data_IF_513539274735
#
_entry.id   IF_513539274735
#
_cell.length_a   1.000
_cell.length_b   1.000
_cell.length_c   1.000
_cell.angle_alpha   90.00
_cell.angle_beta   90.00
_cell.angle_gamma   90.00
#
_symmetry.space_group_name_H-M   'P 1'
#
loop_
_entity.id
_entity.type
_entity.pdbx_description
1 polymer ?
#
# COMPACT_ATOMS: atom_id res chain seq x y z
N UNK A 1 24.83 32.49 16.12
CA UNK A 1 24.60 31.36 15.65
C UNK A 1 22.90 31.27 16.01
N UNK A 2 21.95 31.17 14.64
CA UNK A 2 20.80 30.33 14.77
C UNK A 2 19.44 30.77 14.38
N UNK A 3 19.58 31.53 13.48
CA UNK A 3 18.34 31.63 12.67
C UNK A 3 18.44 30.97 11.04
N UNK A 4 19.74 31.31 10.59
CA UNK A 4 19.98 30.86 9.09
C UNK A 4 20.14 28.99 8.82
N UNK A 5 20.67 28.41 10.19
CA UNK A 5 20.69 27.17 10.22
C UNK A 5 19.23 26.22 10.24
N UNK A 6 18.72 26.99 10.94
CA UNK A 6 16.91 26.20 11.07
C UNK A 6 16.39 26.73 9.63
N UNK A 7 16.32 27.26 9.15
CA UNK A 7 15.76 27.94 7.97
C UNK A 7 16.32 26.83 7.09
N UNK A 8 17.60 26.75 6.89
CA UNK A 8 17.98 25.79 5.78
C UNK A 8 17.89 24.25 6.02
N UNK A 9 17.52 23.92 7.34
CA UNK A 9 17.25 22.48 7.78
C UNK A 9 15.32 22.32 7.55
N UNK A 10 14.86 23.28 7.47
CA UNK A 10 13.52 23.38 6.91
C UNK A 10 13.40 23.36 5.44
N UNK A 11 13.86 23.99 4.89
CA UNK A 11 14.12 23.81 3.39
C UNK A 11 14.58 22.22 3.01
N UNK A 12 15.48 21.74 3.59
CA UNK A 12 16.02 20.41 3.12
C UNK A 12 15.00 19.29 3.36
N UNK A 13 14.31 19.46 4.17
CA UNK A 13 13.26 18.46 4.74
C UNK A 13 12.00 18.70 3.71
N UNK A 14 11.39 20.08 3.59
CA UNK A 14 10.65 19.85 2.90
C UNK A 14 10.90 19.77 0.69
N UNK A 15 12.15 19.89 0.39
CA UNK A 15 12.43 19.45 -0.46
C UNK A 15 12.35 18.35 -0.75
N UNK A 16 13.01 17.02 0.21
CA UNK A 16 12.96 15.84 0.18
C UNK A 16 11.23 15.46 0.06
N UNK A 17 10.66 15.54 1.18
CA UNK A 17 9.59 15.09 1.17
C UNK A 17 8.64 15.02 -0.08
N UNK A 18 8.96 16.82 -1.13
CA UNK A 18 8.29 16.71 -2.29
C UNK A 18 8.82 15.44 -3.13
N UNK A 19 10.08 15.39 -3.42
CA UNK A 19 10.72 14.33 -4.23
C UNK A 19 9.82 12.78 -3.76
N UNK A 20 9.75 12.59 -2.69
CA UNK A 20 8.86 11.29 -2.28
C UNK A 20 7.70 11.46 -2.60
N UNK A 21 6.92 12.27 -2.87
CA UNK A 21 5.52 12.39 -2.95
C UNK A 21 5.44 12.38 -4.52
N UNK A 22 6.34 13.27 -5.43
CA UNK A 22 6.45 13.76 -6.36
C UNK A 22 6.36 12.17 -7.27
N UNK A 23 7.45 11.20 -6.54
CA UNK A 23 8.00 10.00 -7.20
C UNK A 23 6.81 8.59 -7.05
N UNK A 24 5.76 9.00 -5.71
CA UNK A 24 4.59 8.62 -5.39
C UNK A 24 3.58 8.93 -6.35
N UNK A 25 3.48 10.01 -6.46
CA UNK A 25 2.44 10.48 -7.72
C UNK A 25 2.64 10.32 -9.42
N UNK A 26 3.93 10.04 -9.72
CA UNK A 26 4.37 9.58 -11.13
C UNK A 26 4.39 7.99 -11.05
N UNK A 27 5.01 7.13 -10.09
CA UNK A 27 4.37 5.82 -9.78
C UNK A 27 2.78 5.24 -10.40
N UNK A 28 2.18 5.82 -9.93
CA UNK A 28 0.73 5.59 -9.94
C UNK A 28 0.69 6.26 -11.40
N UNK A 29 0.59 7.39 -11.62
CA UNK A 29 0.53 7.87 -13.14
C UNK A 29 0.53 7.04 -14.14
N UNK A 30 2.27 6.28 -13.78
CA UNK A 30 2.52 5.37 -14.90
C UNK A 30 2.01 3.80 -14.70
N UNK A 31 1.00 3.69 -13.47
CA UNK A 31 0.68 2.40 -13.21
C UNK A 31 -0.67 2.39 -14.45
N UNK A 32 -0.52 0.84 -15.11
CA UNK A 32 -1.95 0.27 -15.69
C UNK A 32 -3.28 0.13 -14.75
N UNK A 33 -2.80 -0.04 -13.37
CA UNK A 33 -3.37 -0.95 -12.76
C UNK A 33 -4.15 0.28 -11.49
N UNK A 34 -3.38 1.23 -11.11
CA UNK A 34 -2.98 2.12 -10.03
C UNK A 34 -3.76 3.58 -10.62
N UNK A 35 -3.90 3.84 -11.60
CA UNK A 35 -3.56 5.34 -12.24
C UNK A 35 -5.12 5.55 -12.07
N UNK A 36 -5.76 5.48 -12.15
CA UNK A 36 -7.28 5.98 -11.49
C UNK A 36 -7.35 6.30 -10.42
N UNK A 37 -6.67 5.97 -9.58
CA UNK A 37 -6.58 6.70 -7.99
C UNK A 37 -6.15 8.05 -7.97
N UNK A 38 -5.95 8.22 -8.56
CA UNK A 38 -5.00 9.63 -8.95
C UNK A 38 -3.62 9.79 -7.78
N UNK A 39 -3.51 11.02 -7.86
CA UNK A 39 -2.37 11.72 -6.89
C UNK A 39 -2.55 11.74 -5.08
N UNK A 40 -1.72 11.40 -4.54
CA UNK A 40 -1.96 11.77 -3.51
C UNK A 40 -1.35 12.99 -2.61
N UNK A 41 -1.49 13.18 -1.51
CA UNK A 41 -1.22 14.97 -1.36
C UNK A 41 0.07 14.78 0.01
N UNK A 42 -0.09 13.38 0.38
CA UNK A 42 0.88 13.11 1.87
C UNK A 42 0.91 11.39 1.87
N UNK A 43 2.39 11.69 2.34
CA UNK A 43 3.13 9.75 2.46
C UNK A 43 3.23 10.09 4.28
N UNK A 44 3.13 9.05 4.57
CA UNK A 44 3.63 8.80 5.86
C UNK A 44 4.55 7.46 5.54
N UNK A 45 5.12 7.50 6.92
CA UNK A 45 6.30 6.36 6.58
C UNK A 45 6.00 5.11 7.82
N UNK A 46 6.06 3.79 7.11
CA UNK A 46 5.43 2.71 7.99
C UNK A 46 6.90 1.77 8.61
N UNK A 47 5.95 1.82 9.73
CA UNK A 47 7.27 1.17 10.87
C UNK A 47 6.16 0.00 11.27
N UNK A 48 7.02 -1.65 10.77
CA UNK A 48 6.43 -2.68 11.33
C UNK A 48 7.34 -3.52 11.06
N UNK A 49 7.11 -5.35 11.36
CA UNK A 49 7.30 -6.26 11.06
C UNK A 49 7.71 -6.15 9.56
N UNK A 50 8.66 -6.48 9.08
CA UNK A 50 8.96 -6.57 7.46
C UNK A 50 8.21 -7.95 6.44
N UNK A 51 8.27 -9.35 7.25
CA UNK A 51 7.80 -9.99 6.71
C UNK A 51 6.24 -10.39 6.71
N UNK A 52 5.56 -10.12 8.13
CA UNK A 52 3.89 -10.09 7.68
C UNK A 52 3.37 -8.55 7.34
N UNK A 53 4.43 -7.65 6.91
CA UNK A 53 4.16 -6.32 5.99
C UNK A 53 4.33 -6.65 4.71
N UNK A 54 5.30 -7.55 4.39
CA UNK A 54 4.65 -7.84 3.30
C UNK A 54 3.75 -9.01 2.91
N UNK A 55 3.79 -9.71 3.33
CA UNK A 55 2.46 -10.61 3.52
C UNK A 55 1.25 -10.14 3.13
N UNK A 56 0.79 -9.63 4.43
CA UNK A 56 -0.72 -7.97 4.29
C UNK A 56 -0.53 -7.44 2.99
N UNK A 57 0.61 -6.86 2.47
CA UNK A 57 0.47 -6.27 0.86
C UNK A 57 0.35 -6.88 0.07
N UNK A 58 0.80 -8.68 -0.21
CA UNK A 58 1.20 -9.56 -1.05
C UNK A 58 -0.48 -9.73 -0.97
N UNK A 59 -1.32 -9.77 0.01
CA UNK A 59 -3.35 -9.95 0.24
C UNK A 59 -3.92 -9.04 -0.54
N UNK A 60 -3.13 -7.66 0.03
CA UNK A 60 -3.73 -6.73 -0.95
C UNK A 60 -3.92 -6.75 -2.05
N UNK A 61 -2.92 -6.95 -2.67
CA UNK A 61 -2.42 -6.79 -3.73
C UNK A 61 -3.15 -7.80 -4.92
N UNK A 62 -3.09 -8.95 -4.50
CA UNK A 62 -4.31 -10.04 -4.95
C UNK A 62 -5.74 -9.68 -5.12
N UNK A 63 -6.32 -9.34 -3.58
CA UNK A 63 -7.85 -8.42 -3.98
C UNK A 63 -7.80 -7.50 -4.46
N UNK A 64 -7.12 -6.69 -4.70
CA UNK A 64 -7.29 -5.10 -5.86
C UNK A 64 -7.11 -6.36 -7.04
N UNK A 65 -6.63 -6.98 -7.75
CA UNK A 65 -6.42 -7.34 -8.98
C UNK A 65 -7.71 -8.77 -9.16
N UNK A 66 -8.24 -9.00 -7.95
CA UNK A 66 -9.70 -9.96 -8.10
C UNK A 66 -10.59 -8.93 -8.51
N UNK A 67 -10.62 -8.05 -7.60
CA UNK A 67 -11.88 -6.71 -7.81
C UNK A 67 -11.35 -5.91 -9.26
N UNK A 68 -10.75 -5.95 -9.56
CA UNK A 68 -10.33 -4.74 -10.42
C UNK A 68 -11.10 -6.13 -11.62
N UNK A 69 -10.37 -7.15 -12.44
CA UNK A 69 -11.14 -8.09 -13.10
C UNK A 69 -12.73 -7.98 -13.16
N UNK A 70 -13.12 -8.33 -11.48
CA UNK A 70 -14.69 -8.63 -11.31
C UNK A 70 -15.27 -7.62 -11.72
N UNK A 71 -14.65 -5.94 -11.66
CA UNK A 71 -14.91 -4.68 -12.32
C UNK A 71 -15.26 -4.72 -13.58
N UNK A 72 -14.08 -5.09 -14.60
CA UNK A 72 -13.98 -5.33 -15.87
C UNK A 72 -14.89 -5.75 -16.64
N UNK A 73 -15.06 -7.08 -15.88
CA UNK A 73 -16.12 -8.95 -16.23
C UNK A 73 -17.34 -8.49 -15.88
N UNK A 74 -17.85 -7.52 -15.37
CA UNK A 74 -19.14 -7.79 -14.42
C UNK A 74 -20.41 -8.30 -14.86
N UNK A 75 -20.34 -8.73 -15.91
CA UNK A 75 -21.48 -9.48 -16.63
C UNK A 75 -21.09 -10.78 -17.46
N UNK A 76 -19.92 -11.07 -17.65
CA UNK A 76 -19.09 -12.00 -17.92
C UNK A 76 -17.85 -13.01 -17.29
N UNK A 77 -18.34 -13.37 -16.10
CA UNK A 77 -17.06 -14.47 -15.69
C UNK A 77 -17.26 -15.72 -16.14
N UNK A 78 -16.34 -15.70 -16.43
CA UNK A 78 -15.65 -17.64 -16.89
C UNK A 78 -15.76 -18.59 -15.81
N UNK A 79 -15.88 -19.59 -16.27
CA UNK A 79 -15.53 -20.52 -15.09
C UNK A 79 -14.06 -20.67 -14.27
N UNK A 80 -13.26 -20.43 -15.40
CA UNK A 80 -11.86 -20.60 -14.93
C UNK A 80 -11.66 -19.37 -14.44
N UNK A 81 -12.47 -18.16 -14.43
CA UNK A 81 -11.95 -16.64 -13.99
C UNK A 81 -12.69 -17.45 -12.48
N UNK A 82 -13.53 -17.96 -12.30
CA UNK A 82 -14.35 -18.14 -10.92
C UNK A 82 -13.68 -18.47 -10.19
N UNK A 83 -12.59 -20.21 -10.76
CA UNK A 83 -12.07 -20.89 -10.05
C UNK A 83 -10.96 -19.75 -9.35
N UNK A 84 -10.37 -19.34 -10.42
CA UNK A 84 -9.26 -18.01 -10.10
C UNK A 84 -9.53 -16.93 -8.88
N UNK A 85 -10.63 -16.72 -8.78
CA UNK A 85 -10.93 -16.04 -7.75
C UNK A 85 -11.13 -16.49 -6.48
N UNK A 86 -11.54 -17.75 -6.61
CA UNK A 86 -11.87 -18.41 -4.85
C UNK A 86 -10.41 -19.18 -4.31
N UNK A 87 -9.62 -19.44 -5.69
CA UNK A 87 -7.97 -19.90 -5.47
C UNK A 87 -7.23 -18.96 -4.72
N UNK A 88 -8.35 -17.59 -4.97
CA UNK A 88 -7.00 -15.99 -4.64
C UNK A 88 -7.49 -15.52 -3.18
N UNK A 89 -9.16 -16.01 -3.23
CA UNK A 89 -9.41 -15.96 -1.79
C UNK A 89 -8.88 -16.69 -0.79
N UNK A 90 -8.87 -18.48 -0.81
CA UNK A 90 -8.02 -18.80 -0.68
C UNK A 90 -6.78 -18.44 0.28
N UNK A 91 -6.06 -18.08 -0.51
CA UNK A 91 -4.32 -17.94 -0.66
C UNK A 91 -4.88 -16.19 -0.01
N UNK A 92 -5.76 -15.04 0.05
CA UNK A 92 -5.54 -13.95 0.68
C UNK A 92 -5.67 -14.14 2.31
N UNK A 93 -7.09 -15.05 2.45
CA UNK A 93 -6.82 -15.41 4.16
C UNK A 93 -5.82 -15.72 4.26
N UNK A 94 -5.23 -16.79 4.05
CA UNK A 94 -3.94 -17.79 4.63
C UNK A 94 -2.99 -16.54 4.42
N UNK A 95 -2.84 -15.73 3.81
CA UNK A 95 -1.72 -14.97 3.75
C UNK A 95 -1.89 -13.66 5.12
N UNK A 96 -3.25 -13.43 5.34
CA UNK A 96 -3.86 -12.68 6.47
C UNK A 96 -3.77 -13.14 7.44
N UNK A 97 -3.91 -14.15 7.92
CA UNK A 97 -3.82 -15.52 9.10
C UNK A 97 -2.18 -15.52 9.13
N UNK A 98 -1.77 -16.06 8.26
CA UNK A 98 0.30 -16.02 8.90
C UNK A 98 0.95 -14.85 8.77
N UNK A 99 0.06 -13.64 8.37
CA UNK A 99 0.84 -12.28 8.54
C UNK A 99 0.66 -11.88 10.08
N UNK A 100 -0.69 -11.99 10.79
CA UNK A 100 -1.53 -11.93 11.79
C UNK A 100 -0.41 -12.72 13.17
N UNK A 101 0.05 -14.56 12.71
CA UNK A 101 0.77 -15.09 13.48
C UNK A 101 1.82 -14.53 13.52
N UNK A 102 2.23 -14.20 12.42
CA UNK A 102 4.22 -14.07 12.60
C UNK A 102 4.02 -12.65 13.16
N UNK A 103 3.23 -11.70 12.95
CA UNK A 103 2.72 -10.14 14.13
C UNK A 103 2.94 -10.64 15.64
N UNK A 104 2.25 -11.34 15.61
CA UNK A 104 1.92 -11.55 17.06
C UNK A 104 3.42 -12.84 17.83
N UNK A 105 4.39 -13.54 16.91
CA UNK A 105 5.31 -14.10 17.21
C UNK A 105 6.30 -12.98 17.50
N UNK A 106 6.48 -12.15 16.56
CA UNK A 106 7.81 -11.18 16.52
C UNK A 106 7.49 -10.10 18.05
N UNK A 107 6.21 -9.54 18.09
CA UNK A 107 5.78 -9.13 19.11
C UNK A 107 6.24 -9.55 20.46
N UNK A 108 5.83 -10.86 20.72
CA UNK A 108 6.32 -11.59 21.86
C UNK A 108 7.39 -12.19 22.39
N UNK A 109 8.42 -11.95 21.18
CA UNK A 109 10.01 -12.60 20.89
C UNK A 109 10.60 -11.02 21.36
N UNK A 110 9.87 -9.93 21.62
CA UNK A 110 10.32 -8.68 21.41
C UNK A 110 11.60 -8.07 20.84
N UNK A 111 11.11 -8.59 19.35
CA UNK A 111 12.27 -7.58 18.11
C UNK A 111 11.33 -6.54 17.86
N UNK A 112 11.85 -5.28 18.20
CA UNK A 112 11.27 -4.46 17.54
C UNK A 112 11.02 -3.68 15.68
N UNK A 113 10.16 -2.97 15.64
CA UNK A 113 9.47 -2.88 14.29
C UNK A 113 10.61 -2.31 13.63
N UNK A 114 10.62 -1.74 12.20
CA UNK A 114 11.18 -0.92 11.53
C UNK A 114 10.94 -0.91 10.45
N UNK A 115 11.40 0.72 9.49
CA UNK A 115 11.13 1.07 8.50
C UNK A 115 10.95 -0.26 7.68
N UNK A 116 9.57 0.32 6.91
CA UNK A 116 9.39 -1.09 6.15
C UNK A 116 8.81 -0.16 4.93
N UNK A 117 8.88 0.83 4.87
CA UNK A 117 8.02 1.60 3.43
C UNK A 117 7.38 2.81 3.86
N UNK A 118 6.51 3.54 2.56
CA UNK A 118 5.78 4.20 2.78
C UNK A 118 4.13 3.93 2.62
N UNK A 119 3.10 4.99 3.33
CA UNK A 119 2.06 5.01 2.61
C UNK A 119 0.96 6.28 2.58
N UNK A 120 0.04 5.70 1.85
CA UNK A 120 -0.19 7.22 1.08
C UNK A 120 -2.11 7.06 1.46
N UNK A 121 -2.78 8.03 1.33
CA UNK A 121 -4.14 7.96 1.90
C UNK A 121 -4.64 8.97 0.67
N UNK A 122 -5.76 8.59 -0.44
CA UNK A 122 -6.26 9.11 -1.05
C UNK A 122 -8.07 9.15 -0.53
N UNK A 123 -8.81 10.19 -0.39
CA UNK A 123 -10.45 10.71 -0.54
C UNK A 123 -10.63 9.68 -1.75
N UNK A 124 -11.42 9.11 -2.16
CA UNK A 124 -12.31 8.59 -3.28
C UNK A 124 -13.53 9.17 -3.16
N UNK A 125 -14.49 9.47 -4.29
CA UNK A 125 -15.87 9.03 -4.24
C UNK A 125 -16.68 7.77 -3.68
N UNK A 126 -15.85 7.21 -3.64
CA UNK A 126 -16.61 6.03 -2.86
C UNK A 126 -16.30 5.40 -1.51
N UNK A 127 -15.19 6.14 -0.82
CA UNK A 127 -14.49 5.86 0.32
C UNK A 127 -13.43 6.55 0.43
N UNK A 128 -12.00 6.08 0.96
CA UNK A 128 -11.13 5.57 1.25
C UNK A 128 -10.02 5.08 0.50
N UNK A 129 -8.99 5.01 -0.07
CA UNK A 129 -7.62 4.23 -0.80
C UNK A 129 -6.69 4.46 0.38
N UNK A 130 -5.92 3.45 1.12
CA UNK A 130 -4.83 3.64 1.46
C UNK A 130 -3.42 2.66 0.52
N UNK A 131 -2.80 3.57 0.01
CA UNK A 131 -1.32 2.66 -0.78
C UNK A 131 -0.41 2.81 -0.40
N UNK A 132 0.13 2.00 -0.47
CA UNK A 132 1.33 0.63 0.26
C UNK A 132 2.72 1.39 -1.06
N UNK A 133 3.97 1.50 -0.20
CA UNK A 133 5.00 1.84 -0.83
C UNK A 133 6.43 1.24 -0.35
N UNK A 134 7.04 0.46 -1.29
CA UNK A 134 8.58 0.05 -0.98
C UNK A 134 9.56 1.47 -0.14
N UNK A 135 10.24 1.10 0.72
CA UNK A 135 11.26 1.89 1.42
C UNK A 135 11.59 3.08 -0.04
N UNK A 136 11.83 2.30 -0.80
CA UNK A 136 12.63 3.54 -1.90
C UNK A 136 11.01 4.13 -2.90
N UNK A 137 10.36 3.81 -2.64
CA UNK A 137 9.16 4.15 -3.30
C UNK A 137 9.19 4.19 -5.09
N UNK A 138 10.05 2.63 -5.44
CA UNK A 138 10.20 2.58 -6.51
C UNK A 138 9.01 1.27 -7.15
N UNK A 139 8.23 0.61 -5.74
CA UNK A 139 6.96 -0.05 -6.46
C UNK A 139 5.77 -0.03 -5.42
N UNK A 140 4.45 0.02 -6.20
CA UNK A 140 3.27 0.08 -4.94
C UNK A 140 3.55 -1.86 -4.32
N UNK A 141 3.11 -1.87 -3.32
CA UNK A 141 3.26 -3.33 -2.62
C UNK A 141 1.71 -3.39 -2.60
N UNK A 142 0.59 -2.37 -2.17
CA UNK A 142 -0.51 -2.79 -2.05
C UNK A 142 -1.35 -1.89 -1.93
N UNK A 143 -2.52 -2.15 -2.23
CA UNK A 143 -4.06 -0.73 -2.05
C UNK A 143 -4.91 -1.36 -1.11
N UNK A 144 -5.51 -0.56 -0.14
CA UNK A 144 -6.89 -1.06 0.90
C UNK A 144 -8.02 -0.07 0.60
N UNK A 145 -8.71 -0.65 0.46
CA UNK A 145 -10.06 0.58 0.11
C UNK A 145 -11.08 0.04 1.36
N UNK A 146 -11.47 1.36 1.87
CA UNK A 146 -12.32 1.84 2.97
C UNK A 146 -13.45 2.36 2.40
N UNK A 147 -14.38 1.80 2.07
CA UNK A 147 -15.55 1.49 1.36
C UNK A 147 -16.32 2.51 2.45
N UNK A 148 -16.90 3.65 2.33
CA UNK A 148 -18.00 4.08 3.12
C UNK A 148 -19.26 2.84 2.72
N UNK A 149 -19.71 1.85 4.27
CA UNK A 149 -21.32 1.57 4.02
C UNK A 149 -22.31 2.03 3.73
#
# INVERSE_FOLDING_TARGET
MNKLFILLLGTIFASCNNSYKDRANNLIAASDRYHTIGAVDRLDSVISYKEPFMMRCSALQMLWYADSVMKANKYHVTKEQDKEFRSNADMINKLRIEAAQKELELELSGIKETFVGYSATKKTSNGKAIIYFDDEIKRILGVEYDCKE
#
